data_IF_815408807855
#
_entry.id   IF_815408807855
#
_cell.length_a   1.000
_cell.length_b   1.000
_cell.length_c   1.000
_cell.angle_alpha   90.00
_cell.angle_beta   90.00
_cell.angle_gamma   90.00
#
_symmetry.space_group_name_H-M   'P 1'
#
loop_
_entity.id
_entity.type
_entity.pdbx_description
1 polymer ?
#
# COMPACT_ATOMS: atom_id res chain seq x y z
N UNK A 1 5.53 -35.20 9.55
CA UNK A 1 6.64 -35.60 10.76
C UNK A 1 7.14 -36.36 10.48
N UNK A 2 8.12 -37.14 11.18
CA UNK A 2 8.84 -38.51 10.66
C UNK A 2 8.56 -38.67 12.20
N UNK A 3 8.25 -38.40 13.58
CA UNK A 3 8.41 -38.45 14.70
C UNK A 3 7.02 -38.81 15.60
N UNK A 4 6.84 -39.52 15.95
CA UNK A 4 5.37 -39.61 16.85
C UNK A 4 5.25 -38.83 18.07
N UNK A 5 4.12 -38.62 17.83
CA UNK A 5 3.63 -37.39 18.98
C UNK A 5 4.51 -35.91 18.78
N UNK A 6 5.15 -35.96 17.51
CA UNK A 6 5.62 -33.99 17.35
C UNK A 6 4.24 -33.49 17.04
N UNK A 7 4.26 -32.21 17.29
CA UNK A 7 3.78 -31.27 16.50
C UNK A 7 4.34 -30.18 16.19
N UNK A 8 4.14 -30.18 14.79
CA UNK A 8 4.81 -28.70 14.33
C UNK A 8 3.56 -27.15 14.17
N UNK A 9 3.84 -26.34 14.76
CA UNK A 9 2.85 -24.99 14.94
C UNK A 9 3.23 -24.08 13.91
N UNK A 10 2.47 -24.74 13.23
CA UNK A 10 2.33 -23.97 11.33
C UNK A 10 1.25 -22.51 11.71
N UNK A 11 1.56 -22.03 10.78
CA UNK A 11 0.75 -20.55 10.70
C UNK A 11 -0.89 -20.74 10.84
N UNK A 12 -1.50 -21.71 10.06
CA UNK A 12 -2.45 -22.29 10.64
C UNK A 12 -3.06 -22.87 12.20
N UNK A 13 -1.51 -22.65 12.83
CA UNK A 13 -2.21 -23.73 14.14
C UNK A 13 -3.51 -23.01 15.26
N UNK A 14 -3.94 -23.92 15.31
CA UNK A 14 -4.91 -23.16 16.36
C UNK A 14 -4.73 -23.80 17.56
N UNK A 15 -4.53 -22.99 18.76
CA UNK A 15 -3.79 -23.70 20.03
C UNK A 15 -5.00 -24.16 20.93
N UNK A 16 -6.30 -23.92 20.60
CA UNK A 16 -7.98 -24.20 21.38
C UNK A 16 -8.08 -25.96 20.81
N UNK A 17 -7.73 -25.80 19.55
CA UNK A 17 -8.09 -27.23 19.42
C UNK A 17 -6.89 -28.18 18.97
N UNK A 18 -5.62 -27.82 18.77
CA UNK A 18 -4.20 -28.19 19.17
C UNK A 18 -4.58 -29.16 17.78
N UNK A 19 -4.50 -27.86 16.20
CA UNK A 19 -4.56 -28.71 15.01
C UNK A 19 -3.80 -27.47 14.05
N UNK A 20 -3.39 -28.15 13.31
CA UNK A 20 -3.19 -27.05 11.80
C UNK A 20 -4.66 -27.37 11.12
N UNK A 21 -4.71 -25.83 10.89
CA UNK A 21 -5.83 -25.82 9.90
C UNK A 21 -5.34 -24.69 9.00
N UNK A 22 -5.21 -25.34 7.59
CA UNK A 22 -4.85 -24.92 6.51
C UNK A 22 -5.60 -23.97 5.96
N UNK A 23 -6.71 -23.63 5.91
CA UNK A 23 -7.76 -22.66 5.88
C UNK A 23 -7.24 -21.52 6.21
N UNK A 24 -6.59 -21.60 7.50
CA UNK A 24 -6.37 -20.85 7.91
C UNK A 24 -4.70 -20.13 7.98
N UNK A 25 -3.94 -19.91 6.76
CA UNK A 25 -2.16 -19.93 6.74
C UNK A 25 -2.68 -19.14 6.10
N UNK A 26 -3.53 -18.45 5.43
CA UNK A 26 -3.62 -17.24 4.79
C UNK A 26 -4.37 -15.92 5.73
N UNK A 27 -4.56 -16.35 6.25
CA UNK A 27 -5.77 -15.56 7.20
C UNK A 27 -4.61 -15.27 8.55
N UNK A 28 -3.44 -15.72 8.71
CA UNK A 28 -2.48 -15.31 9.59
C UNK A 28 -3.44 -15.91 11.11
N UNK A 29 -4.08 -16.71 11.26
CA UNK A 29 -4.65 -16.37 12.22
C UNK A 29 -4.10 -16.81 14.03
N UNK A 30 -3.22 -17.63 13.40
CA UNK A 30 -1.92 -18.06 14.49
C UNK A 30 -1.35 -16.92 15.18
N UNK A 31 -0.50 -16.13 13.91
CA UNK A 31 0.03 -15.08 14.19
C UNK A 31 -0.38 -13.89 14.83
N UNK A 32 -1.51 -14.09 14.48
CA UNK A 32 -3.02 -12.74 15.15
C UNK A 32 -2.85 -13.14 16.56
N UNK A 33 -2.77 -14.80 17.00
CA UNK A 33 -3.19 -14.83 18.16
C UNK A 33 -2.14 -14.91 19.38
N UNK A 34 -0.90 -14.85 18.63
CA UNK A 34 0.23 -14.45 19.52
C UNK A 34 0.41 -13.03 19.42
N UNK A 35 -0.06 -12.65 18.53
CA UNK A 35 -0.06 -10.74 19.08
C UNK A 35 -1.13 -10.30 20.13
N UNK A 36 -2.26 -10.82 19.81
CA UNK A 36 -3.65 -10.84 21.18
C UNK A 36 -2.92 -11.16 22.63
N UNK A 37 -2.29 -12.30 22.50
CA UNK A 37 -1.41 -12.73 23.69
C UNK A 37 -0.76 -11.52 24.34
N UNK A 38 0.40 -11.54 23.19
CA UNK A 38 1.19 -10.27 23.53
C UNK A 38 0.84 -9.34 24.20
N UNK A 39 -0.15 -8.48 23.56
CA UNK A 39 -0.95 -7.27 23.88
C UNK A 39 -1.16 -7.52 25.24
N UNK A 40 -1.96 -8.50 25.67
CA UNK A 40 -2.70 -9.02 26.77
C UNK A 40 -1.72 -8.72 28.08
N UNK A 41 -0.40 -9.27 27.87
CA UNK A 41 0.43 -9.57 28.54
C UNK A 41 1.55 -8.25 28.74
N UNK A 42 1.09 -7.50 28.06
CA UNK A 42 1.96 -6.12 28.04
C UNK A 42 3.82 -6.27 28.13
N UNK A 43 4.24 -7.12 27.40
CA UNK A 43 5.82 -7.32 27.93
C UNK A 43 6.32 -6.23 27.54
N UNK A 44 7.60 -5.79 28.29
CA UNK A 44 8.38 -4.37 27.81
C UNK A 44 8.89 -4.56 26.90
N UNK A 45 9.22 -5.57 26.02
CA UNK A 45 9.50 -5.49 24.64
C UNK A 45 9.14 -6.67 24.01
N UNK A 46 8.51 -6.40 22.46
CA UNK A 46 8.14 -8.08 21.95
C UNK A 46 9.32 -7.79 20.51
N UNK A 47 9.85 -9.07 20.45
CA UNK A 47 10.76 -9.74 19.17
C UNK A 47 9.95 -10.41 18.08
N UNK A 48 9.83 -9.93 16.94
CA UNK A 48 9.32 -10.67 16.01
C UNK A 48 9.94 -11.39 14.90
N UNK A 49 10.08 -12.54 15.15
CA UNK A 49 11.12 -13.26 14.30
C UNK A 49 11.13 -13.55 12.73
N UNK A 50 11.81 -13.50 11.62
CA UNK A 50 11.62 -13.86 10.61
C UNK A 50 10.88 -13.09 9.90
N UNK A 51 11.89 -12.63 8.11
CA UNK A 51 11.91 -11.93 7.22
C UNK A 51 12.86 -12.18 6.31
N UNK A 52 11.95 -12.55 4.87
CA UNK A 52 12.53 -12.87 4.20
C UNK A 52 13.58 -13.65 3.46
N UNK A 53 13.71 -14.74 4.96
CA UNK A 53 14.37 -15.68 4.72
C UNK A 53 14.10 -16.93 3.13
N UNK A 54 13.04 -16.55 3.00
CA UNK A 54 12.51 -17.91 1.54
C UNK A 54 13.47 -19.66 1.59
N UNK A 55 14.15 -19.74 2.37
CA UNK A 55 15.07 -20.94 2.24
C UNK A 55 14.80 -21.81 3.43
N UNK A 56 14.69 -23.16 3.11
CA UNK A 56 14.36 -24.13 4.56
C UNK A 56 15.86 -24.65 4.34
N UNK A 57 16.54 -24.89 5.35
CA UNK A 57 17.82 -25.03 5.72
C UNK A 57 17.71 -26.73 6.00
N UNK A 58 18.39 -27.63 5.41
CA UNK A 58 18.51 -29.12 5.15
C UNK A 58 19.56 -29.18 5.97
N UNK A 59 19.15 -29.74 7.63
CA UNK A 59 20.01 -29.92 8.14
C UNK A 59 19.94 -31.37 9.47
N UNK A 60 21.23 -31.66 9.70
CA UNK A 60 20.50 -32.36 10.86
C UNK A 60 20.55 -32.56 12.30
N UNK A 61 18.86 -33.38 12.28
CA UNK A 61 18.38 -33.23 14.06
C UNK A 61 17.83 -34.16 14.49
N UNK A 62 18.82 -34.65 15.64
CA UNK A 62 18.31 -35.73 16.22
C UNK A 62 18.18 -37.05 15.45
N UNK A 63 19.38 -37.19 14.67
CA UNK A 63 19.40 -38.46 13.89
C UNK A 63 19.23 -38.80 12.49
N UNK A 64 18.15 -37.82 12.33
CA UNK A 64 17.59 -37.72 10.99
C UNK A 64 17.79 -36.11 9.84
N UNK A 65 17.51 -36.09 9.06
CA UNK A 65 17.65 -34.80 8.43
C UNK A 65 16.21 -34.20 8.52
N UNK A 66 16.43 -32.62 8.55
CA UNK A 66 15.03 -32.50 8.86
C UNK A 66 15.22 -30.75 7.69
N UNK A 67 13.95 -30.25 7.23
CA UNK A 67 13.86 -29.44 6.52
C UNK A 67 13.53 -27.71 8.09
N UNK A 68 14.22 -27.36 8.10
CA UNK A 68 14.28 -25.86 9.54
C UNK A 68 13.55 -24.46 8.94
N UNK A 69 12.78 -23.77 9.78
CA UNK A 69 12.42 -22.61 9.54
C UNK A 69 10.83 -22.25 8.42
N UNK A 70 11.15 -22.51 6.48
CA UNK A 70 11.11 -22.18 5.63
C UNK A 70 10.14 -23.44 4.40
N UNK A 71 9.58 -24.35 4.93
CA UNK A 71 9.64 -25.54 4.36
C UNK A 71 8.36 -25.19 3.71
N UNK A 72 7.39 -24.98 3.65
CA UNK A 72 6.23 -24.39 2.68
C UNK A 72 5.39 -23.02 3.18
N UNK A 73 4.63 -22.57 3.20
CA UNK A 73 4.00 -22.10 3.31
C UNK A 73 3.07 -21.90 4.62
N UNK A 74 2.50 -23.17 4.88
CA UNK A 74 2.28 -23.61 6.32
C UNK A 74 3.57 -23.17 7.63
N UNK A 75 4.31 -23.95 7.29
CA UNK A 75 5.63 -24.28 7.65
C UNK A 75 6.63 -23.26 7.56
N UNK A 76 6.19 -21.99 7.79
CA UNK A 76 7.08 -20.83 7.52
C UNK A 76 7.17 -20.10 8.34
N UNK A 77 8.58 -19.51 8.97
CA UNK A 77 8.51 -17.89 10.09
C UNK A 77 8.08 -16.64 9.27
N UNK A 78 8.21 -16.71 7.95
CA UNK A 78 8.49 -15.41 7.07
C UNK A 78 7.47 -14.58 7.45
N UNK A 79 7.01 -13.39 7.13
CA UNK A 79 5.87 -12.48 7.07
C UNK A 79 5.94 -11.60 5.98
N UNK A 80 7.09 -11.72 5.44
CA UNK A 80 7.07 -10.58 4.03
C UNK A 80 6.22 -10.67 2.91
N UNK A 81 5.55 -9.52 2.31
CA UNK A 81 4.41 -9.82 0.85
C UNK A 81 5.13 -11.07 0.66
N UNK A 82 4.20 -11.44 -0.16
CA UNK A 82 4.21 -12.90 -1.61
C UNK A 82 3.30 -13.00 -2.23
N UNK A 83 3.81 -12.43 -3.79
CA UNK A 83 2.89 -12.82 -4.72
C UNK A 83 2.24 -14.31 -5.22
N UNK A 84 0.83 -14.17 -5.00
CA UNK A 84 0.58 -15.32 -5.13
C UNK A 84 0.13 -16.18 -4.25
N UNK A 85 0.52 -16.19 -3.18
CA UNK A 85 -0.07 -16.41 -1.41
C UNK A 85 -0.69 -15.72 -0.69
N UNK A 86 -0.10 -15.56 0.34
CA UNK A 86 -0.75 -15.08 1.71
C UNK A 86 -0.69 -13.25 1.35
N UNK A 87 -0.35 -12.65 0.08
CA UNK A 87 -0.23 -11.21 -0.19
C UNK A 87 0.38 -10.76 0.78
N UNK A 88 0.12 -9.35 1.65
CA UNK A 88 0.66 -8.08 2.32
C UNK A 88 -0.47 -9.27 3.78
N UNK A 89 -0.78 -9.67 4.04
CA UNK A 89 -1.58 -10.19 5.07
C UNK A 89 -0.98 -10.18 6.62
N UNK A 90 0.30 -10.91 6.24
CA UNK A 90 0.78 -10.81 7.55
C UNK A 90 1.88 -9.31 7.92
N UNK A 91 2.03 -9.11 7.01
CA UNK A 91 3.06 -7.65 7.03
C UNK A 91 1.47 -6.43 7.50
N UNK A 92 0.46 -6.96 7.31
CA UNK A 92 -0.76 -5.54 7.55
C UNK A 92 -0.92 -5.90 8.79
N UNK A 93 -0.73 -7.48 9.28
CA UNK A 93 -1.38 -7.28 10.54
C UNK A 93 0.00 -7.24 12.01
N UNK A 94 1.01 -7.02 11.43
CA UNK A 94 2.25 -6.46 11.98
C UNK A 94 2.37 -5.29 12.22
N UNK A 95 2.37 -4.30 11.07
CA UNK A 95 1.93 -2.65 11.13
C UNK A 95 0.81 -2.67 12.44
N UNK A 96 -0.44 -3.26 12.18
CA UNK A 96 -1.82 -2.84 12.82
C UNK A 96 -1.18 -3.36 14.16
N UNK A 97 -0.88 -4.21 14.51
CA UNK A 97 -0.22 -5.03 15.99
C UNK A 97 0.62 -4.10 16.71
N UNK A 98 1.88 -3.99 16.12
CA UNK A 98 2.48 -2.66 16.19
C UNK A 98 1.96 -1.37 17.06
N UNK A 99 1.56 -0.85 16.20
CA UNK A 99 0.62 0.04 16.86
C UNK A 99 -0.25 0.08 17.68
N UNK A 100 -1.53 -1.04 17.93
CA UNK A 100 -1.58 -1.36 19.03
C UNK A 100 -0.95 -1.55 20.22
N UNK A 101 0.31 -2.05 19.92
CA UNK A 101 1.12 -2.37 20.89
C UNK A 101 1.74 -1.10 21.69
N UNK A 102 2.39 -0.10 20.69
CA UNK A 102 2.18 1.05 21.37
C UNK A 102 1.47 2.00 21.70
N UNK A 103 0.42 1.35 21.51
CA UNK A 103 -0.91 2.75 21.91
C UNK A 103 -1.58 3.77 21.20
N UNK A 104 -0.94 3.65 20.10
CA UNK A 104 -1.22 4.33 18.84
C UNK A 104 -2.74 4.27 18.85
N UNK A 105 -3.75 5.08 19.13
CA UNK A 105 -5.53 4.80 18.92
C UNK A 105 -5.63 6.13 17.74
N UNK A 106 -4.98 7.28 17.15
CA UNK A 106 -5.32 8.12 16.34
C UNK A 106 -4.57 7.64 15.26
N UNK A 107 -5.96 7.69 14.07
CA UNK A 107 -6.38 7.16 13.27
C UNK A 107 -5.86 8.35 11.62
N UNK A 108 -5.89 9.66 12.31
CA UNK A 108 -6.33 11.12 11.70
C UNK A 108 -5.17 11.94 11.82
N UNK A 109 -4.08 12.69 11.07
CA UNK A 109 -3.23 13.39 11.90
C UNK A 109 -4.31 14.73 12.41
N UNK A 110 -3.58 15.59 12.65
CA UNK A 110 -4.09 17.09 12.92
C UNK A 110 -5.09 17.61 11.34
N UNK A 111 -6.02 18.22 11.75
CA UNK A 111 -7.24 18.90 11.06
C UNK A 111 -6.41 20.17 10.18
N UNK A 112 -6.60 20.08 8.47
CA UNK A 112 -6.07 20.70 8.15
C UNK A 112 -7.07 21.82 7.64
N UNK A 113 -6.07 22.82 7.90
CA UNK A 113 -7.07 24.01 7.34
C UNK A 113 -7.65 24.61 6.03
N UNK A 114 -8.22 25.03 5.62
CA UNK A 114 -8.84 25.34 4.24
C UNK A 114 -8.05 26.53 3.32
N UNK A 115 -7.33 26.16 2.23
CA UNK A 115 -6.51 26.81 1.43
C UNK A 115 -6.86 26.89 -0.38
N UNK A 116 -7.09 27.84 -0.54
CA UNK A 116 -7.63 27.57 -2.22
C UNK A 116 -6.14 27.83 -2.93
N UNK A 117 -6.34 26.87 -3.70
CA UNK A 117 -5.51 26.39 -5.06
C UNK A 117 -5.54 26.99 -6.30
N UNK A 118 -4.62 28.25 -7.05
CA UNK A 118 -5.07 28.65 -8.51
C UNK A 118 -4.19 27.76 -9.01
N UNK A 119 -5.44 26.65 -9.83
CA UNK A 119 -4.13 25.35 -10.82
C UNK A 119 -3.19 26.19 -11.90
N UNK A 120 -3.89 27.38 -12.13
CA UNK A 120 -2.88 28.30 -13.22
C UNK A 120 -1.76 29.54 -12.68
N UNK A 121 -1.89 29.55 -11.17
CA UNK A 121 -1.24 30.30 -10.46
C UNK A 121 0.14 30.10 -10.42
N UNK A 122 1.18 30.54 -9.92
CA UNK A 122 1.98 30.28 -9.12
C UNK A 122 2.46 29.33 -8.38
N UNK A 123 3.83 28.43 -8.65
CA UNK A 123 3.82 27.17 -7.46
C UNK A 123 4.23 27.39 -5.98
N UNK A 124 4.80 28.56 -5.65
CA UNK A 124 5.08 29.14 -4.53
C UNK A 124 3.36 29.10 -3.81
N UNK A 125 2.66 28.92 -4.24
CA UNK A 125 1.05 29.09 -3.15
C UNK A 125 1.04 27.51 -2.06
N UNK A 126 1.87 26.78 -3.11
CA UNK A 126 2.28 25.66 -2.31
C UNK A 126 3.19 25.36 -1.57
N UNK A 127 3.99 26.67 -0.69
CA UNK A 127 4.86 26.60 -0.25
C UNK A 127 4.51 26.27 1.42
N UNK A 128 3.35 27.21 1.80
CA UNK A 128 2.69 26.91 2.86
C UNK A 128 1.31 26.16 3.36
N UNK A 129 1.86 24.90 2.24
CA UNK A 129 0.59 23.63 2.93
C UNK A 129 1.60 23.26 3.72
N UNK A 130 0.83 23.12 4.76
CA UNK A 130 1.62 22.49 5.98
C UNK A 130 1.06 20.65 5.70
N UNK A 131 -0.01 20.15 4.70
CA UNK A 131 0.07 18.60 4.92
C UNK A 131 1.48 18.29 4.12
N UNK A 132 2.33 18.12 4.12
CA UNK A 132 2.99 17.45 2.92
C UNK A 132 3.93 16.19 3.46
N UNK A 133 3.75 14.99 2.08
CA UNK A 133 4.37 13.68 2.42
C UNK A 133 5.42 13.72 1.57
N UNK A 134 6.85 12.98 1.89
CA UNK A 134 7.80 13.18 1.47
C UNK A 134 8.21 11.53 0.78
N UNK A 135 8.86 11.03 -0.34
CA UNK A 135 9.21 9.45 -0.45
C UNK A 135 11.17 9.67 0.41
N UNK A 136 10.61 8.78 1.32
CA UNK A 136 12.26 8.23 1.67
C UNK A 136 13.09 7.49 1.16
N UNK A 137 12.75 6.72 0.35
CA UNK A 137 13.35 6.22 -0.76
C UNK A 137 14.46 6.92 -1.73
N UNK A 138 15.43 6.87 -1.47
CA UNK A 138 16.98 7.73 -2.21
C UNK A 138 17.19 6.88 -3.93
N UNK A 139 16.95 5.63 -3.71
CA UNK A 139 17.26 4.71 -5.18
C UNK A 139 15.87 4.43 -5.49
N UNK A 140 16.24 4.46 -6.78
CA UNK A 140 14.84 3.58 -7.49
C UNK A 140 15.32 3.30 -8.98
N UNK A 141 15.77 1.51 -8.48
CA UNK A 141 16.27 0.81 -9.51
C UNK A 141 15.71 -0.24 -9.73
N UNK A 142 16.34 -0.86 -11.17
CA UNK A 142 15.66 -2.28 -11.44
C UNK A 142 16.13 -3.27 -10.78
N UNK A 143 14.94 -4.60 -10.83
CA UNK A 143 15.63 -5.74 -10.37
C UNK A 143 16.07 -6.55 -11.71
N UNK A 144 17.25 -7.23 -11.41
CA UNK A 144 17.54 -8.01 -12.24
C UNK A 144 18.39 -9.16 -11.89
N UNK A 145 18.11 -10.19 -11.27
CA UNK A 145 18.95 -10.63 -10.58
C UNK A 145 17.96 -12.42 -10.25
N UNK A 146 18.91 -13.62 -9.67
CA UNK A 146 18.74 -14.79 -9.84
C UNK A 146 17.95 -14.87 -8.31
N UNK A 147 17.47 -15.91 -8.45
CA UNK A 147 16.65 -16.51 -6.78
C UNK A 147 18.31 -17.33 -6.23
N UNK A 148 17.40 -17.53 -5.11
CA UNK A 148 18.55 -18.53 -4.46
C UNK A 148 19.29 -19.59 -5.16
N UNK A 149 18.24 -20.32 -5.56
CA UNK A 149 18.09 -21.71 -6.33
C UNK A 149 19.13 -21.18 -7.82
N UNK A 150 19.30 -20.43 -8.40
CA UNK A 150 19.62 -19.97 -9.71
C UNK A 150 18.64 -20.38 -10.51
N UNK A 151 17.56 -20.87 -9.95
CA UNK A 151 16.89 -21.36 -11.41
C UNK A 151 15.40 -20.38 -12.08
N UNK A 152 15.56 -19.08 -11.14
CA UNK A 152 14.39 -18.56 -11.71
C UNK A 152 15.13 -16.90 -11.72
N UNK A 153 15.14 -16.18 -12.54
CA UNK A 153 15.59 -15.09 -12.85
C UNK A 153 14.54 -13.96 -12.43
N UNK A 154 14.43 -13.27 -11.55
CA UNK A 154 13.36 -12.01 -11.26
C UNK A 154 13.91 -10.85 -11.98
N UNK A 155 13.19 -10.11 -13.18
CA UNK A 155 13.07 -8.89 -13.77
C UNK A 155 12.16 -7.93 -13.24
N UNK A 156 12.47 -6.93 -13.07
CA UNK A 156 11.52 -5.71 -12.88
C UNK A 156 12.27 -3.93 -13.46
N UNK A 157 11.77 -3.56 -14.51
CA UNK A 157 12.12 -2.18 -14.76
C UNK A 157 12.53 -1.44 -13.88
N UNK A 158 13.51 -0.29 -13.53
CA UNK A 158 13.42 0.96 -12.66
C UNK A 158 12.17 1.17 -12.95
N UNK A 159 11.18 2.47 -11.65
CA UNK A 159 10.14 2.94 -12.19
C UNK A 159 10.91 4.61 -12.81
N UNK A 160 9.28 4.55 -13.88
CA UNK A 160 9.65 5.98 -14.48
C UNK A 160 8.81 6.91 -13.90
N UNK A 161 9.10 8.02 -13.63
CA UNK A 161 8.43 9.27 -13.03
C UNK A 161 8.15 9.09 -11.70
N UNK A 162 9.12 8.95 -11.14
CA UNK A 162 9.45 8.50 -9.44
C UNK A 162 9.50 9.42 -8.84
N UNK A 163 7.99 9.42 -7.72
CA UNK A 163 7.32 10.19 -6.80
C UNK A 163 8.44 10.62 -5.80
N UNK A 164 8.23 12.22 -5.67
CA UNK A 164 9.33 12.58 -4.03
C UNK A 164 8.42 13.23 -3.35
N UNK A 165 7.29 14.38 -3.65
CA UNK A 165 6.57 15.04 -2.69
C UNK A 165 5.30 15.14 -2.97
N UNK A 166 4.31 14.42 -1.93
CA UNK A 166 3.22 15.05 -2.31
C UNK A 166 2.16 16.28 -1.28
N UNK A 167 1.76 16.90 -2.03
CA UNK A 167 1.10 18.23 -0.73
C UNK A 167 -0.53 17.92 -1.57
N UNK A 168 -0.92 18.16 -0.26
CA UNK A 168 -2.75 18.37 -0.33
C UNK A 168 -3.22 19.29 0.51
N UNK A 169 -3.96 20.21 -0.18
CA UNK A 169 -4.87 21.31 -0.01
C UNK A 169 -6.51 21.01 -0.78
N UNK A 170 -7.22 21.26 0.32
CA UNK A 170 -9.01 21.62 -0.11
C UNK A 170 -9.30 23.17 0.38
N UNK A 171 -10.02 23.48 -0.46
CA UNK A 171 -11.09 24.68 0.19
C UNK A 171 -12.99 23.94 0.11
N UNK A 172 -13.94 24.87 0.07
CA UNK A 172 -15.44 24.76 0.30
C UNK A 172 -15.55 24.11 -1.08
N UNK A 173 -14.76 23.97 -1.91
CA UNK A 173 -15.61 23.69 -3.70
C UNK A 173 -14.46 22.35 -4.52
N UNK A 174 -13.00 22.22 -3.63
CA UNK A 174 -12.08 21.59 -4.39
C UNK A 174 -10.92 20.78 -3.34
N UNK A 175 -10.96 19.90 -3.89
CA UNK A 175 -9.25 19.08 -3.30
C UNK A 175 -8.21 18.87 -4.35
N UNK A 176 -7.50 19.69 -3.57
CA UNK A 176 -5.84 19.96 -4.94
C UNK A 176 -4.60 19.02 -4.42
N UNK A 177 -4.42 18.29 -5.16
CA UNK A 177 -3.35 17.62 -5.06
C UNK A 177 -1.77 18.63 -5.86
N UNK A 178 -0.98 18.76 -5.33
CA UNK A 178 0.55 19.13 -6.21
C UNK A 178 1.40 17.55 -5.82
N UNK A 179 1.40 17.05 -6.77
CA UNK A 179 2.92 16.16 -6.89
C UNK A 179 3.91 16.19 -7.31
N UNK A 180 5.13 16.08 -6.93
CA UNK A 180 6.40 16.51 -7.35
C UNK A 180 7.24 14.81 -7.45
N UNK A 181 8.10 14.98 -8.72
CA UNK A 181 8.38 14.08 -9.81
C UNK A 181 9.92 14.42 -9.32
N UNK A 182 11.03 13.28 -9.13
CA UNK A 182 12.56 13.39 -9.02
C UNK A 182 12.60 14.36 -10.20
N UNK A 183 12.08 14.09 -11.41
CA UNK A 183 12.78 14.94 -12.70
C UNK A 183 11.27 15.22 -13.31
N UNK A 184 11.68 15.55 -14.78
CA UNK A 184 10.81 16.10 -15.53
C UNK A 184 9.74 15.07 -15.86
N UNK A 185 8.14 14.48 -15.69
CA UNK A 185 7.74 13.62 -15.92
C UNK A 185 7.50 13.88 -17.83
N UNK A 186 7.41 12.01 -17.98
CA UNK A 186 7.13 11.72 -19.40
C UNK A 186 5.82 12.11 -19.88
N UNK A 187 5.96 11.91 -21.44
CA UNK A 187 4.75 12.95 -22.22
C UNK A 187 3.19 11.43 -21.78
N UNK A 188 2.35 12.49 -20.80
CA UNK A 188 0.80 11.21 -20.41
C UNK A 188 0.41 10.35 -22.20
N UNK A 189 0.70 11.19 -23.05
CA UNK A 189 -0.11 10.53 -24.46
C UNK A 189 0.23 9.08 -24.66
N UNK A 190 -0.92 8.61 -25.12
CA UNK A 190 -1.24 7.49 -25.74
C UNK A 190 -0.36 6.11 -24.32
N UNK A 191 -0.41 6.44 -23.06
CA UNK A 191 0.21 5.86 -22.41
C UNK A 191 -1.18 5.51 -21.05
N UNK A 192 -1.24 3.95 -20.73
CA UNK A 192 -2.65 3.50 -19.98
C UNK A 192 -1.54 3.88 -18.60
N UNK A 193 -2.57 3.80 -17.94
CA UNK A 193 -2.03 3.85 -16.41
C UNK A 193 -0.97 4.73 -15.57
N UNK A 194 -0.62 5.86 -16.40
CA UNK A 194 0.23 7.10 -16.50
C UNK A 194 0.66 7.06 -15.37
N UNK A 195 -0.70 8.07 -14.65
CA UNK A 195 -0.82 8.42 -13.62
C UNK A 195 -2.51 7.61 -12.78
N UNK A 196 -2.22 7.21 -11.18
CA UNK A 196 -3.25 6.83 -10.81
C UNK A 196 -3.65 7.45 -9.48
N UNK A 197 -4.24 8.32 -9.35
CA UNK A 197 -4.33 8.79 -7.60
C UNK A 197 -5.87 8.02 -7.08
N UNK A 198 -5.73 7.02 -6.15
CA UNK A 198 -6.95 6.80 -5.42
C UNK A 198 -7.37 7.11 -4.75
N UNK A 199 -8.43 7.18 -4.46
CA UNK A 199 -8.92 8.09 -3.16
C UNK A 199 -10.46 6.96 -2.27
N UNK A 200 -10.24 7.00 -1.26
CA UNK A 200 -11.71 6.36 -0.48
C UNK A 200 -11.99 7.39 0.77
N UNK A 201 -13.08 7.57 0.93
CA UNK A 201 -14.11 8.36 1.32
C UNK A 201 -14.01 8.00 3.15
N UNK A 202 -13.90 8.35 3.73
CA UNK A 202 -13.96 8.07 5.42
C UNK A 202 -13.14 7.47 5.93
N UNK A 203 -13.18 6.56 6.61
CA UNK A 203 -12.21 5.53 7.06
C UNK A 203 -11.98 4.48 6.10
N UNK A 204 -10.88 3.69 6.20
CA UNK A 204 -10.72 2.28 5.53
C UNK A 204 -11.75 1.67 5.55
N UNK A 205 -12.41 1.46 4.92
CA UNK A 205 -13.26 0.03 4.99
C UNK A 205 -13.43 -1.05 3.47
N UNK A 206 -14.27 -1.91 3.91
CA UNK A 206 -14.58 -2.95 2.64
C UNK A 206 -15.76 -2.94 1.59
N UNK A 207 -14.86 -1.92 0.96
CA UNK A 207 -15.66 -1.37 -0.40
C UNK A 207 -14.81 -0.85 -1.53
N UNK A 208 -15.42 -0.91 -2.75
CA UNK A 208 -15.31 -0.35 -3.70
C UNK A 208 -14.32 -1.32 -4.22
N UNK A 209 -12.91 -0.86 -4.83
CA UNK A 209 -12.12 -1.34 -5.19
C UNK A 209 -10.41 -1.40 -4.07
N UNK A 210 -10.19 -2.52 -3.38
CA UNK A 210 -9.43 -2.38 -2.53
C UNK A 210 -9.58 -1.28 -1.48
N UNK A 211 -10.84 -1.18 -0.81
CA UNK A 211 -10.82 -0.30 -0.37
C UNK A 211 -10.86 1.24 -0.72
N UNK A 212 -11.00 1.48 -2.06
CA UNK A 212 -10.97 3.07 -2.80
C UNK A 212 -12.30 3.04 -3.42
N UNK A 213 -12.58 4.43 -3.22
CA UNK A 213 -14.00 4.24 -4.00
C UNK A 213 -13.50 5.07 -5.46
N UNK A 214 -12.68 5.78 -5.52
CA UNK A 214 -12.40 6.32 -7.29
C UNK A 214 -10.90 6.59 -7.38
N UNK A 215 -10.58 6.75 -8.38
CA UNK A 215 -9.49 6.65 -9.43
C UNK A 215 -9.68 8.10 -9.97
N UNK A 216 -8.35 8.63 -9.89
CA UNK A 216 -8.36 9.31 -11.04
C UNK A 216 -7.16 9.88 -11.74
N UNK A 217 -7.36 10.38 -12.92
CA UNK A 217 -5.76 10.24 -13.80
C UNK A 217 -5.92 8.94 -15.12
N UNK A 218 -6.84 8.08 -15.22
CA UNK A 218 -6.85 7.61 -15.79
C UNK A 218 -7.27 7.68 -17.44
N UNK A 219 -7.74 8.88 -17.79
CA UNK A 219 -7.90 9.24 -19.11
C UNK A 219 -7.19 11.09 -19.03
N UNK A 220 -6.38 10.87 -19.84
CA UNK A 220 -5.49 12.35 -19.77
C UNK A 220 -5.79 13.01 -20.60
N UNK A 221 -6.83 14.48 -20.72
CA UNK A 221 -6.98 15.04 -21.99
C UNK A 221 -5.78 16.63 -22.17
N UNK A 222 -6.29 17.53 -22.24
CA UNK A 222 -5.92 18.73 -22.97
C UNK A 222 -6.05 19.55 -21.24
N UNK A 223 -5.62 19.83 -20.33
CA UNK A 223 -5.45 20.66 -18.90
C UNK A 223 -6.50 20.02 -18.10
N UNK A 224 -7.38 18.53 -18.62
CA UNK A 224 -8.27 17.69 -17.46
C UNK A 224 -7.80 16.48 -17.47
N UNK A 225 -8.36 15.35 -16.26
CA UNK A 225 -8.48 14.23 -16.19
C UNK A 225 -9.49 13.76 -15.56
N UNK A 226 -10.06 12.55 -16.32
CA UNK A 226 -11.15 11.46 -15.76
C UNK A 226 -11.66 11.49 -13.99
N UNK A 227 -12.53 11.58 -13.40
CA UNK A 227 -12.33 11.06 -12.30
C UNK A 227 -13.42 10.16 -12.28
N UNK A 228 -13.23 9.10 -11.84
CA UNK A 228 -13.80 7.59 -11.65
C UNK A 228 -14.11 6.83 -10.48
N UNK A 229 -15.69 6.55 -10.84
CA UNK A 229 -15.96 5.10 -9.48
C UNK A 229 -15.76 4.46 -10.02
N UNK A 230 -15.20 3.40 -8.43
CA UNK A 230 -15.19 2.24 -9.11
C UNK A 230 -16.17 1.52 -8.75
N UNK A 231 -16.63 0.27 -9.48
CA UNK A 231 -17.74 -0.62 -9.49
C UNK A 231 -17.47 -1.68 -8.85
N UNK A 232 -17.75 -3.17 -9.41
CA UNK A 232 -17.26 -4.26 -9.18
C UNK A 232 -15.39 -4.71 -9.48
N UNK A 233 -14.84 -4.89 -8.59
CA UNK A 233 -13.55 -5.16 -8.80
C UNK A 233 -12.87 -3.64 -9.13
N UNK A 234 -11.59 -3.82 -10.19
CA UNK A 234 -11.33 -2.39 -11.08
C UNK A 234 -11.76 -2.31 -12.10
N UNK A 235 -12.78 -2.23 -12.53
CA UNK A 235 -14.04 -1.89 -12.94
C UNK A 235 -14.57 -0.26 -12.52
N UNK A 236 -14.35 0.73 -13.54
CA UNK A 236 -14.69 1.94 -13.01
C UNK A 236 -15.27 2.49 -14.20
N UNK A 237 -16.16 3.79 -13.74
CA UNK A 237 -16.93 4.36 -14.65
C UNK A 237 -16.50 6.06 -14.34
N UNK A 238 -16.71 6.56 -15.54
CA UNK A 238 -16.32 8.59 -15.57
C UNK A 238 -17.80 9.22 -14.43
N UNK A 239 -17.43 9.91 -13.92
CA UNK A 239 -18.36 10.48 -13.10
C UNK A 239 -17.91 12.31 -13.13
N UNK A 240 -17.07 12.31 -13.28
CA UNK A 240 -16.70 13.66 -13.80
C UNK A 240 -15.38 13.68 -14.03
N UNK A 241 -14.59 15.43 -14.14
CA UNK A 241 -13.52 16.16 -14.32
C UNK A 241 -12.58 16.35 -13.42
N UNK A 242 -11.40 16.28 -13.21
CA UNK A 242 -10.47 17.22 -12.39
C UNK A 242 -10.16 17.93 -13.96
N UNK A 243 -8.99 18.82 -12.86
CA UNK A 243 -8.72 19.97 -13.95
C UNK A 243 -7.27 19.64 -14.09
N UNK A 244 -6.08 19.49 -14.30
CA UNK A 244 -4.99 18.69 -14.88
C UNK A 244 -4.13 19.80 -15.42
N UNK A 245 -2.77 20.09 -14.64
CA UNK A 245 -1.73 20.45 -15.01
C UNK A 245 -0.02 20.53 -14.91
N UNK A 246 0.17 20.01 -15.67
CA UNK A 246 1.94 19.58 -15.99
C UNK A 246 2.41 20.63 -16.45
N UNK A 247 3.67 20.76 -14.93
CA UNK A 247 4.99 21.91 -15.10
C UNK A 247 5.76 20.93 -15.00
N UNK A 248 6.43 20.81 -15.82
CA UNK A 248 7.96 20.08 -15.79
C UNK A 248 8.13 18.74 -14.32
N UNK A 249 8.39 19.17 -13.26
CA UNK A 249 8.16 17.56 -12.81
C UNK A 249 7.25 17.36 -11.48
N UNK A 250 6.28 19.02 -11.70
CA UNK A 250 5.16 19.08 -10.73
C UNK A 250 3.91 18.35 -11.90
N UNK A 251 2.97 17.74 -11.01
CA UNK A 251 1.66 17.87 -11.64
C UNK A 251 0.73 18.37 -10.24
N UNK A 252 -0.51 19.19 -10.97
CA UNK A 252 -1.16 19.63 -10.13
C UNK A 252 -2.57 19.29 -10.53
N UNK A 253 -3.34 18.55 -9.47
CA UNK A 253 -5.18 18.70 -9.87
C UNK A 253 -5.48 19.13 -8.78
N UNK A 254 -7.21 19.98 -9.92
CA UNK A 254 -8.57 20.55 -8.76
C UNK A 254 -9.46 19.56 -8.83
N UNK A 255 -9.65 19.09 -7.79
CA UNK A 255 -10.54 18.08 -7.92
C UNK A 255 -12.30 18.21 -7.49
N UNK A 256 -13.31 18.57 -8.31
CA UNK A 256 -14.36 18.84 -7.29
C UNK A 256 -14.80 17.87 -5.96
N UNK A 257 -14.87 18.83 -4.86
CA UNK A 257 -15.61 17.92 -3.78
C UNK A 257 -16.56 17.08 -4.18
N UNK A 258 -17.55 17.76 -4.38
CA UNK A 258 -18.91 16.89 -4.84
C UNK A 258 -19.01 16.00 -6.05
N UNK A 259 -17.98 16.00 -6.34
CA UNK A 259 -17.97 14.59 -7.50
C UNK A 259 -17.47 13.35 -7.09
N UNK A 260 -16.63 13.46 -5.78
CA UNK A 260 -15.94 12.67 -4.76
C UNK A 260 -16.65 12.31 -3.62
N UNK A 261 -17.67 12.96 -3.33
CA UNK A 261 -18.77 12.67 -2.06
C UNK A 261 -17.83 13.00 -0.85
N UNK A 262 -16.76 14.27 -0.97
CA UNK A 262 -16.00 15.50 0.19
C UNK A 262 -16.94 16.52 0.49
N UNK A 263 -18.15 16.67 -0.18
CA UNK A 263 -18.81 17.97 0.62
C UNK A 263 -19.30 17.28 2.50
N UNK A 264 -19.76 16.57 2.32
CA UNK A 264 -20.19 16.12 4.19
C UNK A 264 -19.50 14.86 4.55
N UNK A 265 -17.98 14.90 3.96
CA UNK A 265 -16.98 13.56 4.52
C UNK A 265 -16.13 14.43 4.69
N UNK A 266 -15.65 14.68 6.01
CA UNK A 266 -14.60 15.24 6.61
C UNK A 266 -13.25 14.52 6.58
N UNK A 267 -12.99 13.36 6.49
CA UNK A 267 -12.13 12.70 6.41
C UNK A 267 -11.77 11.77 4.84
N UNK A 268 -10.84 11.51 3.55
CA UNK A 268 -10.11 10.85 3.31
C UNK A 268 -9.20 10.14 3.37
N UNK A 269 -8.59 9.21 2.53
CA UNK A 269 -7.44 8.27 2.60
C UNK A 269 -7.23 8.55 0.87
N UNK A 270 -5.96 8.42 0.22
CA UNK A 270 -5.44 8.34 -1.10
C UNK A 270 -4.25 7.71 -1.00
N UNK A 271 -3.86 7.24 -1.84
CA UNK A 271 -2.29 6.90 -3.10
C UNK A 271 -2.76 7.20 -4.25
N UNK A 272 -0.83 7.90 -4.57
CA UNK A 272 -0.44 8.35 -5.40
C UNK A 272 0.19 7.14 -6.55
N UNK A 273 -0.10 6.68 -7.57
CA UNK A 273 0.67 5.61 -8.44
C UNK A 273 1.18 6.21 -9.46
N UNK A 274 2.41 6.30 -10.14
CA UNK A 274 2.75 6.10 -11.40
C UNK A 274 3.28 5.21 -11.77
N UNK A 275 2.91 4.42 -13.65
CA UNK A 275 3.31 3.63 -13.95
C UNK A 275 3.29 1.93 -13.71
N UNK A 276 2.28 2.01 -13.16
CA UNK A 276 2.08 0.61 -11.90
C UNK A 276 1.81 -0.02 -13.79
N UNK A 277 2.38 -1.20 -13.63
CA UNK A 277 2.52 -2.26 -15.06
C UNK A 277 1.25 -3.14 -14.84
N UNK A 278 0.23 -3.72 -14.01
CA UNK A 278 -0.73 -4.37 -13.54
C UNK A 278 -1.46 -3.62 -12.50
N UNK A 279 -2.43 -2.32 -12.62
CA UNK A 279 -3.14 -1.48 -11.89
C UNK A 279 -4.18 -1.90 -11.07
N UNK A 280 -4.53 -3.16 -11.90
CA UNK A 280 -6.03 -4.63 -11.49
C UNK A 280 -5.55 -5.21 -9.99
N UNK A 281 -4.41 -5.37 -9.79
CA UNK A 281 -4.03 -6.63 -9.00
C UNK A 281 -3.28 -5.76 -7.73
N UNK A 282 -3.82 -5.16 -6.50
CA UNK A 282 -3.02 -4.49 -5.63
C UNK A 282 -1.43 -4.86 -5.38
N UNK A 283 -1.09 -5.98 -5.19
CA UNK A 283 0.08 -6.21 -5.20
C UNK A 283 1.42 -5.91 -6.29
N UNK A 284 0.58 -5.52 -7.45
CA UNK A 284 1.24 -5.15 -8.32
C UNK A 284 2.60 -3.52 -7.81
N UNK A 285 1.01 -2.69 -6.79
CA UNK A 285 1.39 -1.46 -6.18
C UNK A 285 2.62 -1.41 -5.34
N UNK A 286 3.27 -2.69 -4.49
CA UNK A 286 4.89 -3.21 -4.22
C UNK A 286 6.08 -3.34 -5.35
N UNK A 287 5.49 -3.96 -6.73
CA UNK A 287 6.55 -4.22 -7.45
C UNK A 287 6.81 -3.17 -8.93
N UNK A 288 5.83 -2.70 -9.35
CA UNK A 288 5.83 -1.92 -10.36
C UNK A 288 5.51 -0.59 -10.12
N UNK A 289 6.35 0.54 -10.94
CA UNK A 289 5.85 2.00 -10.94
C UNK A 289 6.90 2.38 -9.60
N UNK A 290 6.38 3.83 -9.54
CA UNK A 290 6.17 5.21 -8.39
C UNK A 290 5.43 4.85 -7.66
N UNK A 291 4.99 4.55 -6.43
CA UNK A 291 3.70 4.51 -5.77
C UNK A 291 4.03 5.09 -3.94
N UNK A 292 3.28 6.05 -3.86
CA UNK A 292 3.07 6.33 -2.39
C UNK A 292 2.32 6.38 -1.90
N UNK A 293 1.48 6.04 -0.83
CA UNK A 293 2.52 5.07 -0.01
C UNK A 293 2.67 3.35 -0.98
N UNK A 294 3.92 2.48 -0.58
CA UNK A 294 3.33 1.12 -0.72
C UNK A 294 1.91 0.21 -1.30
N UNK A 295 2.11 -0.31 -1.55
CA UNK A 295 0.95 -1.61 -1.74
C UNK A 295 -0.94 -1.40 -1.32
N UNK A 296 -1.14 -1.89 -0.17
CA UNK A 296 -2.11 -1.82 0.48
C UNK A 296 -2.38 -0.42 1.67
N UNK A 297 -1.32 0.00 2.00
CA UNK A 297 -0.71 1.32 2.48
C UNK A 297 -1.85 2.55 1.94
N UNK A 298 -2.16 3.31 2.85
CA UNK A 298 -2.91 4.64 2.31
C UNK A 298 -2.33 5.98 3.21
N UNK A 299 -2.24 7.01 2.63
CA UNK A 299 -2.20 8.48 3.34
C UNK A 299 -3.82 8.91 3.93
N UNK A 300 -4.18 8.88 5.09
CA UNK A 300 -4.55 9.72 5.86
C UNK A 300 -4.43 11.26 5.67
N UNK A 301 -6.12 12.10 5.29
CA UNK A 301 -6.68 13.41 5.36
C UNK A 301 -7.43 13.70 5.75
N UNK A 302 -7.53 14.81 6.71
CA UNK A 302 -9.01 15.27 7.70
C UNK A 302 -9.16 16.98 7.21
N UNK A 303 -9.74 17.20 6.86
CA UNK A 303 -10.22 18.62 6.62
C UNK A 303 -10.54 19.11 8.19
N UNK A 304 -10.99 20.29 8.45
CA UNK A 304 -11.74 21.03 9.44
C UNK A 304 -12.98 21.07 9.66
#
# INVERSE_FOLDING_TARGET
>A
LTRENWINWGRGWNPSTRQNIAADVDKGTFFQTQWDHAIAIDPPMISVGGWNEWIAYKQPYDGEYMLCDAVNKEYSRDIEPMAGGYQDAYYLQLISNIRRYKGITQETDEQNNPKTIDINGSLSQWNDVPYIIRNIDEKNIARDNYGSSQTIRYTQDAPVDKLEEIRVAHDTNNLYFYVKGKGKFTNPQNKENWMNILIGIGGPSLKGWECYDYIIGKEIGSGETSIEKFGNGFNSSIIGKAKLRINNNVIILSIPRATIDLINNPIFYFKAAMGVTNPADIMNYYQSGSVMPMGRLSYMYQLN
#
